data_IF_121283020652
#
_entry.id   IF_121283020652
#
_cell.length_a   1.000
_cell.length_b   1.000
_cell.length_c   1.000
_cell.angle_alpha   90.00
_cell.angle_beta   90.00
_cell.angle_gamma   90.00
#
_symmetry.space_group_name_H-M   'P 1'
#
loop_
_entity.id
_entity.type
_entity.pdbx_description
1 polymer ?
#
# COMPACT_ATOMS: atom_id res chain seq x y z
N UNK A 1 -54.44 48.71 -4.20
CA UNK A 1 -54.50 47.55 -3.60
C UNK A 1 -53.45 47.59 -3.19
N UNK A 2 -52.79 47.44 -1.83
CA UNK A 2 -51.53 47.37 -1.05
C UNK A 2 -50.60 46.71 -1.34
N UNK A 3 -49.05 47.00 -1.36
CA UNK A 3 -48.38 45.91 -1.46
C UNK A 3 -48.10 45.27 0.34
N UNK A 4 -48.02 43.89 0.48
CA UNK A 4 -47.46 43.87 1.73
C UNK A 4 -45.96 43.80 2.20
N UNK A 5 -46.03 44.62 3.45
CA UNK A 5 -44.52 44.93 3.69
C UNK A 5 -43.78 43.31 4.85
N UNK A 6 -42.60 43.10 4.28
CA UNK A 6 -41.74 42.80 4.78
C UNK A 6 -41.60 42.80 6.41
N UNK A 7 -42.15 42.61 7.61
CA UNK A 7 -41.34 42.68 8.76
C UNK A 7 -40.08 42.30 8.98
N UNK A 8 -39.27 44.06 8.96
CA UNK A 8 -37.90 43.62 9.73
C UNK A 8 -37.67 43.17 11.09
N UNK A 9 -37.24 41.89 10.81
CA UNK A 9 -36.33 41.37 12.42
C UNK A 9 -35.41 42.42 12.80
N UNK A 10 -35.63 42.84 13.79
CA UNK A 10 -34.94 44.17 14.41
C UNK A 10 -33.91 43.38 15.55
N UNK A 11 -32.85 42.58 15.38
CA UNK A 11 -31.65 42.09 16.05
C UNK A 11 -31.69 43.37 17.29
N UNK A 12 -32.27 43.45 18.38
CA UNK A 12 -31.50 44.25 19.24
C UNK A 12 -30.37 44.67 19.59
N UNK A 13 -29.49 45.43 19.18
CA UNK A 13 -28.30 46.08 19.58
C UNK A 13 -28.12 46.09 21.05
N UNK A 14 -27.75 44.88 21.79
CA UNK A 14 -26.78 44.28 23.00
C UNK A 14 -25.74 43.51 22.72
N UNK A 15 -24.70 44.80 21.85
CA UNK A 15 -22.83 43.95 22.07
C UNK A 15 -22.37 43.56 22.95
N UNK A 16 -22.84 42.58 23.78
CA UNK A 16 -21.56 41.73 24.78
C UNK A 16 -20.74 41.29 23.98
N UNK A 17 -19.67 41.64 24.15
CA UNK A 17 -18.52 41.02 23.95
C UNK A 17 -18.18 39.34 23.70
N UNK A 18 -18.54 38.39 22.96
CA UNK A 18 -17.88 37.34 22.91
C UNK A 18 -17.37 36.60 23.95
N UNK A 19 -16.40 37.03 24.68
CA UNK A 19 -15.48 36.49 25.78
C UNK A 19 -16.34 37.37 27.14
N UNK A 20 -17.07 38.07 27.26
CA UNK A 20 -17.70 38.69 28.45
C UNK A 20 -19.26 37.77 28.46
N UNK A 21 -19.62 37.34 27.50
CA UNK A 21 -20.30 36.50 27.32
C UNK A 21 -20.54 35.21 27.83
N UNK A 22 -19.45 34.56 27.49
CA UNK A 22 -18.64 33.05 27.63
C UNK A 22 -18.45 33.60 28.95
N UNK A 23 -17.50 34.10 29.22
CA UNK A 23 -17.62 34.49 30.80
C UNK A 23 -19.12 33.76 32.31
N UNK A 24 -19.31 35.36 31.87
CA UNK A 24 -20.86 34.90 32.11
C UNK A 24 -21.60 33.94 32.32
N UNK A 25 -22.01 33.41 30.73
CA UNK A 25 -22.51 32.09 30.69
C UNK A 25 -21.42 31.07 31.83
N UNK A 26 -20.25 30.97 31.64
CA UNK A 26 -19.13 30.22 32.27
C UNK A 26 -19.38 30.18 34.23
N UNK A 27 -19.38 31.29 34.45
CA UNK A 27 -19.93 31.78 35.81
C UNK A 27 -21.37 31.38 36.31
N UNK A 28 -22.34 31.65 35.46
CA UNK A 28 -23.66 31.16 35.40
C UNK A 28 -23.73 29.36 35.53
N UNK A 29 -22.87 28.75 35.17
CA UNK A 29 -23.06 27.38 34.98
C UNK A 29 -22.32 26.90 35.66
N UNK A 30 -20.98 27.22 36.73
CA UNK A 30 -19.67 26.76 37.03
C UNK A 30 -19.59 27.48 38.22
N UNK A 31 -20.33 28.26 38.65
CA UNK A 31 -19.96 30.12 39.42
C UNK A 31 -20.87 28.97 40.88
N UNK A 32 -19.87 28.60 42.00
CA UNK A 32 -20.35 28.87 43.68
C UNK A 32 -21.71 29.39 43.63
N UNK A 33 -22.72 29.16 43.92
CA UNK A 33 -23.86 29.99 44.26
C UNK A 33 -23.93 30.67 45.39
N UNK A 34 -23.00 31.65 45.55
CA UNK A 34 -22.78 32.25 46.44
C UNK A 34 -24.39 32.92 46.65
N UNK A 35 -24.92 32.94 48.01
CA UNK A 35 -26.44 33.76 48.35
C UNK A 35 -25.79 35.39 48.79
N UNK A 36 -26.14 36.34 47.85
CA UNK A 36 -26.50 37.64 48.30
C UNK A 36 -27.45 38.16 48.51
N UNK A 37 -27.72 38.77 49.20
CA UNK A 37 -29.39 39.08 50.16
C UNK A 37 -29.72 40.30 49.82
N UNK A 38 -31.28 40.45 50.25
CA UNK A 38 -32.16 41.34 49.89
C UNK A 38 -32.54 41.71 48.69
N UNK A 39 -34.20 42.51 48.80
CA UNK A 39 -34.78 42.93 49.40
C UNK A 39 -36.39 42.46 49.09
N UNK A 40 -36.73 42.54 50.54
CA UNK A 40 -38.10 42.46 50.71
C UNK A 40 -39.57 42.68 49.66
N UNK A 41 -40.64 42.36 49.30
CA UNK A 41 -41.94 42.41 50.34
C UNK A 41 -43.07 41.78 49.61
N UNK A 42 -43.99 41.84 50.98
CA UNK A 42 -45.50 41.52 50.53
C UNK A 42 -46.27 40.17 49.91
N UNK A 43 -47.02 39.58 51.39
CA UNK A 43 -48.11 39.04 51.91
C UNK A 43 -49.16 38.41 50.18
N UNK A 44 -49.65 37.21 50.49
CA UNK A 44 -50.52 36.34 51.34
C UNK A 44 -50.33 34.89 50.33
N UNK A 45 -50.70 33.96 50.86
CA UNK A 45 -51.54 33.60 51.95
C UNK A 45 -51.18 32.13 52.37
N UNK A 46 -52.11 31.33 53.23
CA UNK A 46 -52.58 29.71 53.68
C UNK A 46 -54.26 29.53 53.36
N UNK A 47 -54.28 28.59 53.08
CA UNK A 47 -54.30 27.16 54.40
C UNK A 47 -54.28 25.80 53.38
N UNK A 48 -54.22 24.81 54.66
CA UNK A 48 -54.32 23.32 54.28
C UNK A 48 -53.76 22.36 53.15
N UNK A 49 -52.84 21.50 53.65
CA UNK A 49 -53.11 19.81 54.05
C UNK A 49 -54.04 19.81 52.23
N UNK A 50 -52.75 18.89 51.83
CA UNK A 50 -52.97 17.01 52.11
C UNK A 50 -52.27 16.77 51.99
N UNK A 51 -51.73 14.95 52.12
CA UNK A 51 -50.64 14.09 52.40
C UNK A 51 -50.64 13.47 50.83
N UNK A 52 -49.26 13.57 50.47
CA UNK A 52 -48.82 12.37 49.71
C UNK A 52 -47.13 12.12 49.70
N UNK A 53 -46.56 11.21 50.13
CA UNK A 53 -44.93 11.07 50.35
C UNK A 53 -43.88 11.09 49.49
N UNK A 54 -42.75 11.78 49.96
CA UNK A 54 -41.61 12.17 49.29
C UNK A 54 -40.96 11.01 48.36
N UNK A 55 -41.08 11.50 46.81
CA UNK A 55 -40.06 10.69 45.81
C UNK A 55 -38.92 11.55 45.94
N UNK A 56 -37.82 10.00 45.66
CA UNK A 56 -36.78 10.09 45.72
C UNK A 56 -36.31 10.77 44.05
N UNK A 57 -36.07 12.25 44.11
CA UNK A 57 -34.89 12.60 43.13
C UNK A 57 -33.79 12.87 43.19
N UNK A 58 -33.49 11.64 42.19
CA UNK A 58 -31.74 11.67 42.56
C UNK A 58 -31.46 12.90 41.56
N UNK A 59 -30.33 13.36 42.05
CA UNK A 59 -29.66 14.48 41.74
C UNK A 59 -29.66 14.42 40.03
N UNK A 60 -30.41 15.12 38.91
CA UNK A 60 -30.38 14.66 38.08
C UNK A 60 -28.26 15.34 36.93
N UNK A 61 -27.53 14.67 36.58
CA UNK A 61 -26.09 14.77 36.72
C UNK A 61 -26.32 16.03 35.58
N UNK A 62 -25.82 17.05 35.85
CA UNK A 62 -25.52 18.61 35.06
C UNK A 62 -25.29 17.96 33.34
N UNK A 63 -24.73 16.91 33.14
CA UNK A 63 -24.77 16.79 31.81
C UNK A 63 -26.05 16.50 30.97
N UNK A 64 -27.19 16.39 32.14
CA UNK A 64 -28.52 16.14 31.23
C UNK A 64 -29.25 17.19 31.23
N UNK A 65 -28.84 18.42 32.07
CA UNK A 65 -29.29 19.81 32.14
C UNK A 65 -28.49 20.40 30.61
N UNK A 66 -28.06 20.16 29.91
CA UNK A 66 -27.43 20.81 28.83
C UNK A 66 -28.63 20.86 27.85
N UNK A 67 -28.57 21.23 26.86
CA UNK A 67 -29.53 21.48 25.57
C UNK A 67 -28.89 20.18 24.59
N UNK A 68 -29.65 18.62 24.72
CA UNK A 68 -28.84 17.93 23.89
C UNK A 68 -29.24 18.50 22.43
N UNK A 69 -28.04 17.79 21.31
CA UNK A 69 -28.12 18.34 20.35
C UNK A 69 -29.17 17.98 19.83
N UNK A 70 -29.95 18.06 18.22
CA UNK A 70 -30.71 17.06 17.74
C UNK A 70 -30.54 15.58 17.08
N UNK A 71 -28.95 15.27 16.89
CA UNK A 71 -28.15 14.43 16.73
C UNK A 71 -28.29 13.09 17.91
N UNK A 72 -28.31 13.80 19.40
CA UNK A 72 -28.84 12.66 20.44
C UNK A 72 -30.27 12.21 20.72
N UNK A 73 -30.85 13.55 20.36
CA UNK A 73 -32.46 13.57 20.63
C UNK A 73 -33.32 12.96 19.33
N UNK A 74 -32.84 13.10 18.18
CA UNK A 74 -33.60 12.38 17.01
C UNK A 74 -32.48 12.04 16.47
N UNK A 75 -31.97 10.92 16.75
CA UNK A 75 -30.60 10.16 16.01
C UNK A 75 -31.69 9.48 14.54
N UNK A 76 -31.26 10.55 13.52
CA UNK A 76 -31.49 10.21 12.06
C UNK A 76 -31.14 8.71 12.14
N UNK A 77 -32.27 7.94 11.67
CA UNK A 77 -32.23 6.65 10.67
C UNK A 77 -31.17 6.38 10.16
N UNK A 78 -29.81 5.34 10.65
CA UNK A 78 -28.57 5.28 9.73
C UNK A 78 -28.92 4.65 8.66
N UNK A 79 -27.87 4.76 7.45
CA UNK A 79 -28.32 3.60 6.45
C UNK A 79 -28.20 2.19 6.90
N UNK A 80 -27.90 1.79 8.09
CA UNK A 80 -28.17 0.31 8.76
C UNK A 80 -29.78 -0.31 8.56
N UNK A 81 -30.84 0.19 8.10
CA UNK A 81 -31.94 -0.06 8.33
C UNK A 81 -32.89 -0.86 6.18
N UNK A 82 -31.71 0.37 5.12
CA UNK A 82 -32.46 0.46 3.86
C UNK A 82 -31.00 -0.20 3.38
N UNK A 83 -30.05 -0.75 4.09
CA UNK A 83 -29.24 -1.87 3.20
C UNK A 83 -29.89 -3.00 2.71
N UNK A 84 -30.34 -3.21 1.36
CA UNK A 84 -31.17 -4.02 0.71
C UNK A 84 -30.27 -5.46 1.05
N UNK A 85 -30.26 -6.54 1.65
CA UNK A 85 -29.81 -7.84 1.88
C UNK A 85 -28.57 -8.05 0.63
N UNK A 86 -27.04 -7.85 0.80
CA UNK A 86 -26.02 -8.22 -0.02
C UNK A 86 -27.11 -9.20 -0.93
N UNK A 87 -27.11 -8.93 -2.18
CA UNK A 87 -27.65 -9.64 -3.19
C UNK A 87 -26.63 -11.05 -2.89
N UNK A 88 -26.83 -12.42 -3.15
CA UNK A 88 -26.40 -13.48 -2.95
C UNK A 88 -25.53 -13.48 -4.06
N UNK A 89 -23.53 -13.88 -4.14
CA UNK A 89 -22.78 -13.61 -4.85
C UNK A 89 -24.03 -14.37 -6.40
N UNK A 90 -24.39 -13.72 -7.33
CA UNK A 90 -24.67 -14.09 -8.59
C UNK A 90 -23.52 -15.61 -8.87
N UNK A 91 -24.54 -16.61 -9.28
CA UNK A 91 -24.02 -17.72 -9.76
C UNK A 91 -22.85 -17.87 -11.10
N UNK A 92 -22.30 -16.33 -11.61
CA UNK A 92 -22.19 -16.24 -12.09
C UNK A 92 -21.15 -14.91 -11.31
N UNK A 93 -20.38 -15.37 -9.86
CA UNK A 93 -19.64 -14.61 -8.90
C UNK A 93 -18.82 -14.06 -9.48
N UNK A 94 -18.29 -12.92 -8.59
CA UNK A 94 -17.13 -11.81 -8.99
C UNK A 94 -15.49 -12.81 -9.02
N UNK A 95 -15.56 -13.82 -8.97
CA UNK A 95 -14.74 -14.80 -9.46
C UNK A 95 -13.88 -14.36 -10.77
N UNK A 96 -14.37 -13.50 -11.85
CA UNK A 96 -13.47 -13.10 -12.49
C UNK A 96 -12.61 -12.22 -12.57
N UNK A 97 -12.94 -11.30 -11.71
CA UNK A 97 -12.77 -9.48 -11.48
C UNK A 97 -11.66 -9.97 -9.73
N UNK A 98 -11.79 -11.28 -9.34
CA UNK A 98 -10.76 -11.77 -8.38
C UNK A 98 -9.83 -13.08 -8.67
N UNK A 99 -9.43 -12.82 -9.80
CA UNK A 99 -8.19 -13.69 -10.56
C UNK A 99 -7.70 -12.62 -11.14
N UNK A 100 -8.18 -11.49 -11.81
CA UNK A 100 -7.62 -10.11 -12.45
C UNK A 100 -6.61 -9.56 -11.71
N UNK A 101 -5.57 -9.34 -11.95
CA UNK A 101 -4.31 -9.07 -11.20
C UNK A 101 -4.69 -7.38 -11.15
N UNK A 102 -4.83 -6.65 -12.25
CA UNK A 102 -4.58 -4.95 -11.97
C UNK A 102 -5.62 -5.40 -11.63
N UNK A 103 -7.27 -5.58 -11.26
CA UNK A 103 -8.80 -5.27 -10.49
C UNK A 103 -8.48 -5.64 -9.33
N UNK A 104 -7.51 -6.61 -8.40
CA UNK A 104 -7.08 -6.64 -7.42
C UNK A 104 -5.88 -5.50 -6.59
N UNK A 105 -4.62 -5.19 -7.86
CA UNK A 105 -4.16 -4.21 -7.49
C UNK A 105 -5.10 -2.52 -7.25
N UNK A 106 -5.71 -2.48 -8.03
CA UNK A 106 -7.01 -0.92 -7.65
C UNK A 106 -7.77 -1.11 -6.87
N UNK A 107 -8.27 -2.58 -6.21
CA UNK A 107 -9.10 -2.31 -5.24
C UNK A 107 -8.38 -2.67 -4.33
N UNK A 108 -6.92 -3.01 -3.89
CA UNK A 108 -6.05 -2.62 -2.71
C UNK A 108 -6.45 -1.55 -2.40
N UNK A 109 -6.82 -1.50 -0.99
CA UNK A 109 -6.75 -0.24 0.24
C UNK A 109 -5.99 1.01 -0.21
N UNK A 110 -6.66 2.08 -0.19
CA UNK A 110 -6.13 3.70 -0.40
C UNK A 110 -5.16 3.85 0.49
N UNK A 111 -3.79 4.16 0.22
CA UNK A 111 -2.88 4.98 0.90
C UNK A 111 -2.47 6.35 0.45
N UNK A 112 -2.45 6.94 1.81
CA UNK A 112 -1.15 8.18 1.33
C UNK A 112 0.18 7.72 1.19
N UNK A 113 0.88 8.14 -0.11
CA UNK A 113 2.32 8.39 -0.57
C UNK A 113 3.11 9.53 0.83
N UNK A 114 3.86 8.78 1.89
CA UNK A 114 4.32 10.04 2.94
C UNK A 114 4.95 11.09 1.64
N UNK A 115 5.30 10.93 0.86
CA UNK A 115 6.44 11.91 0.18
C UNK A 115 5.47 13.22 -0.58
N UNK A 116 4.74 12.54 -1.58
CA UNK A 116 3.87 13.32 -2.12
C UNK A 116 2.45 13.74 -1.90
N UNK A 117 2.50 12.91 -1.16
CA UNK A 117 0.95 12.75 -0.12
C UNK A 117 -0.07 12.66 -1.41
N UNK A 118 -0.06 11.95 -2.45
CA UNK A 118 -0.94 11.48 -3.41
C UNK A 118 -1.61 10.20 -2.51
N UNK A 119 -2.81 9.98 -3.00
CA UNK A 119 -3.56 8.73 -2.77
C UNK A 119 -3.62 7.92 -3.20
N UNK A 120 -3.45 6.74 -3.15
CA UNK A 120 -3.01 5.42 -4.22
C UNK A 120 -3.16 4.21 -4.14
N UNK A 121 -4.01 3.48 -4.10
CA UNK A 121 -4.29 2.00 -3.91
C UNK A 121 -2.69 1.42 -3.44
N UNK A 122 -3.01 0.77 -1.99
CA UNK A 122 -1.78 -0.24 -1.65
C UNK A 122 -0.44 -0.36 -2.31
N UNK A 123 -1.06 -1.48 -3.64
CA UNK A 123 -0.13 -2.59 -4.22
C UNK A 123 0.77 -1.48 -5.16
N UNK A 124 0.12 -0.10 -5.65
CA UNK A 124 0.88 0.48 -6.40
C UNK A 124 1.89 1.60 -5.73
N UNK A 125 2.22 1.13 -4.57
CA UNK A 125 3.46 2.03 -3.60
C UNK A 125 4.11 1.00 -3.41
N UNK A 126 5.68 1.16 -2.70
CA UNK A 126 6.91 0.70 -2.56
C UNK A 126 6.44 0.60 -0.95
N UNK A 127 6.87 -0.63 -0.56
CA UNK A 127 7.41 -0.69 1.09
C UNK A 127 8.48 0.19 1.33
N UNK A 128 8.92 1.11 1.85
CA UNK A 128 9.93 1.83 2.29
C UNK A 128 10.38 1.64 4.10
N UNK A 129 11.54 1.37 4.07
CA UNK A 129 12.04 1.70 5.78
C UNK A 129 13.90 1.45 6.07
N UNK A 130 13.93 1.96 7.24
CA UNK A 130 15.27 1.93 7.85
C UNK A 130 16.08 0.28 7.41
N UNK A 131 17.62 0.73 7.24
CA UNK A 131 18.40 -0.46 7.09
C UNK A 131 19.52 0.04 7.44
N UNK A 132 20.17 -0.15 8.29
CA UNK A 132 21.09 -0.01 8.87
C UNK A 132 22.65 -0.64 8.30
N UNK A 133 23.39 -0.04 7.79
CA UNK A 133 24.52 -0.06 7.18
C UNK A 133 25.26 -1.23 7.42
N UNK A 134 25.78 -2.44 7.25
CA UNK A 134 26.66 -3.26 7.53
C UNK A 134 28.07 -2.46 7.42
N UNK A 135 28.56 -2.66 8.76
CA UNK A 135 30.18 -2.05 9.19
C UNK A 135 30.11 -0.46 9.59
N UNK A 136 29.37 0.12 9.42
CA UNK A 136 28.78 1.78 9.81
C UNK A 136 27.46 2.23 10.54
N UNK A 137 27.64 2.78 11.56
CA UNK A 137 26.05 3.01 12.32
C UNK A 137 25.24 3.86 11.21
N UNK A 138 25.18 4.31 9.94
CA UNK A 138 24.62 4.77 8.94
C UNK A 138 23.72 4.24 8.66
N UNK A 139 22.12 4.68 8.97
CA UNK A 139 20.60 4.37 8.57
C UNK A 139 20.30 4.59 7.10
N UNK A 140 20.46 3.74 6.14
CA UNK A 140 19.72 3.73 4.93
C UNK A 140 18.55 3.64 4.64
N UNK A 141 17.32 5.00 4.14
CA UNK A 141 16.19 4.69 3.71
C UNK A 141 16.16 3.82 2.45
N UNK A 142 15.46 2.38 2.78
CA UNK A 142 15.65 1.73 1.51
C UNK A 142 13.89 1.40 1.06
N UNK A 143 14.18 0.87 0.07
CA UNK A 143 12.90 -0.41 -0.23
C UNK A 143 12.76 -1.44 0.24
N UNK A 144 11.94 -1.67 1.11
CA UNK A 144 11.95 -3.02 2.38
C UNK A 144 11.38 -3.91 1.22
N UNK A 145 10.05 -3.78 0.43
CA UNK A 145 9.60 -4.44 -0.02
C UNK A 145 10.75 -5.50 -0.92
N UNK A 146 11.63 -5.23 -1.09
CA UNK A 146 12.41 -6.28 -2.27
C UNK A 146 13.96 -6.35 -1.49
N UNK A 147 13.94 -6.40 0.02
CA UNK A 147 14.93 -6.75 0.33
C UNK A 147 14.62 -7.66 2.00
N UNK A 148 13.29 -8.00 1.74
CA UNK A 148 12.88 -9.09 2.89
C UNK A 148 13.84 -10.13 2.60
N UNK A 149 14.33 -11.23 2.11
CA UNK A 149 15.25 -12.24 2.73
C UNK A 149 16.33 -11.61 3.03
N UNK A 150 16.90 -10.82 2.56
CA UNK A 150 18.42 -10.34 2.86
C UNK A 150 18.10 -10.10 4.60
N UNK A 151 17.32 -9.19 4.75
CA UNK A 151 16.97 -8.40 6.40
C UNK A 151 16.46 -9.64 7.51
N UNK A 152 15.95 -10.98 6.48
CA UNK A 152 15.03 -12.15 7.46
C UNK A 152 16.81 -13.18 7.61
N UNK A 153 17.52 -13.32 6.77
CA UNK A 153 18.93 -13.65 6.94
C UNK A 153 19.50 -12.93 7.76
N UNK A 154 19.69 -11.71 7.86
CA UNK A 154 20.71 -11.40 9.19
C UNK A 154 20.16 -11.34 10.48
N UNK A 155 18.64 -11.07 10.43
CA UNK A 155 17.87 -11.76 11.80
C UNK A 155 18.22 -13.15 12.62
N UNK A 156 18.24 -13.96 11.51
CA UNK A 156 18.22 -15.14 11.95
C UNK A 156 20.31 -15.89 12.25
N UNK A 157 20.81 -14.94 11.71
CA UNK A 157 22.31 -15.29 11.43
C UNK A 157 22.74 -14.73 13.64
N UNK A 158 22.36 -13.70 13.71
CA UNK A 158 22.38 -13.19 15.04
C UNK A 158 21.73 -13.82 15.69
N UNK A 159 20.67 -14.93 15.82
CA UNK A 159 20.13 -15.76 16.88
C UNK A 159 21.58 -17.03 17.04
N UNK A 160 22.41 -16.98 16.27
CA UNK A 160 23.10 -18.47 16.50
C UNK A 160 24.78 -17.87 16.74
N UNK A 161 25.52 -17.20 17.26
CA UNK A 161 26.26 -16.65 17.74
C UNK A 161 26.41 -16.84 19.05
N UNK A 162 27.14 -17.76 20.21
CA UNK A 162 27.22 -17.96 21.33
C UNK A 162 26.43 -18.82 22.05
N UNK A 163 26.20 -19.55 22.45
CA UNK A 163 25.86 -20.73 23.29
C UNK A 163 26.95 -22.12 22.74
N UNK A 164 28.05 -22.41 23.28
CA UNK A 164 28.70 -23.13 23.70
C UNK A 164 28.95 -23.61 25.23
N UNK A 165 28.22 -23.78 26.11
CA UNK A 165 28.43 -24.25 27.29
C UNK A 165 27.27 -24.85 28.15
N UNK A 166 27.33 -26.20 28.41
CA UNK A 166 27.28 -26.36 29.68
C UNK A 166 25.82 -26.99 29.83
N UNK A 167 24.77 -28.00 30.13
CA UNK A 167 23.71 -28.52 30.38
C UNK A 167 22.67 -28.48 31.68
N UNK A 168 21.21 -28.22 31.88
CA UNK A 168 20.35 -28.97 32.45
C UNK A 168 19.13 -28.97 31.64
N UNK A 169 18.59 -30.26 31.88
CA UNK A 169 17.18 -30.33 31.16
C UNK A 169 16.06 -30.18 32.89
N UNK A 170 15.13 -29.22 32.73
CA UNK A 170 13.68 -28.96 33.54
C UNK A 170 12.43 -28.12 32.24
N UNK A 171 11.30 -28.30 33.14
CA UNK A 171 10.63 -27.99 32.07
C UNK A 171 10.24 -26.28 32.23
N UNK A 172 10.05 -25.71 31.66
CA UNK A 172 9.10 -23.73 31.31
C UNK A 172 8.49 -23.28 30.29
N UNK A 173 7.20 -24.45 29.91
CA UNK A 173 6.39 -23.46 28.43
C UNK A 173 6.49 -22.43 29.16
N UNK A 174 7.18 -21.22 28.61
CA UNK A 174 6.72 -20.04 28.43
C UNK A 174 7.30 -19.18 27.19
N UNK A 175 5.92 -18.82 26.91
CA UNK A 175 5.97 -18.12 25.07
C UNK A 175 6.52 -17.21 25.10
N UNK A 176 8.27 -17.35 24.56
CA UNK A 176 8.60 -16.94 23.77
C UNK A 176 8.35 -16.22 22.51
N UNK A 177 7.60 -14.83 22.77
CA UNK A 177 7.34 -14.12 21.73
C UNK A 177 8.70 -13.03 21.33
N UNK A 178 9.66 -13.93 20.79
CA UNK A 178 10.82 -13.00 20.69
C UNK A 178 10.42 -11.94 19.73
N UNK A 179 10.55 -10.05 20.46
CA UNK A 179 10.30 -9.38 19.89
C UNK A 179 11.28 -8.81 18.99
N UNK A 180 10.93 -9.31 17.74
CA UNK A 180 11.10 -8.44 16.66
C UNK A 180 10.60 -7.18 16.54
N UNK A 181 12.00 -5.97 16.87
CA UNK A 181 10.81 -4.85 16.43
C UNK A 181 10.78 -4.63 14.58
N UNK A 182 9.39 -4.97 14.99
CA UNK A 182 8.53 -4.61 14.04
C UNK A 182 8.99 -3.37 13.16
N UNK A 183 9.72 -3.94 11.80
CA UNK A 183 10.10 -3.13 10.93
C UNK A 183 9.70 -1.85 10.27
N UNK A 184 9.48 -0.76 10.94
CA UNK A 184 8.95 0.54 10.58
C UNK A 184 9.19 1.00 8.84
N UNK A 185 7.72 0.62 8.33
CA UNK A 185 7.67 0.80 7.05
C UNK A 185 6.38 2.08 6.55
N UNK A 186 6.95 2.57 5.54
CA UNK A 186 5.61 3.83 5.26
C UNK A 186 5.86 3.52 3.42
N UNK A 187 4.57 3.98 3.08
CA UNK A 187 4.00 3.99 1.64
C UNK A 187 4.94 4.98 0.59
N UNK A 188 5.75 4.94 -0.05
CA UNK A 188 6.32 5.86 -1.06
C UNK A 188 5.82 5.05 -2.72
N UNK A 189 6.43 6.19 -3.50
CA UNK A 189 6.16 5.75 -5.25
C UNK A 189 7.49 5.28 -5.47
N UNK A 190 7.78 4.32 -6.34
CA UNK A 190 8.79 3.45 -7.02
C UNK A 190 9.29 4.04 -8.33
N UNK A 191 8.70 5.21 -8.54
CA UNK A 191 8.72 5.93 -9.96
C UNK A 191 10.36 6.20 -10.40
N UNK A 192 10.41 6.13 -11.43
CA UNK A 192 11.96 6.95 -11.54
C UNK A 192 12.19 8.32 -11.51
N UNK A 193 11.13 9.07 -12.21
CA UNK A 193 11.59 10.44 -12.54
C UNK A 193 11.07 11.18 -10.59
N UNK A 194 10.34 10.58 -10.00
CA UNK A 194 10.33 11.07 -8.87
C UNK A 194 11.49 10.84 -8.34
N UNK A 195 11.93 9.82 -8.24
CA UNK A 195 13.19 9.06 -7.39
C UNK A 195 14.39 10.02 -7.46
N UNK A 196 14.63 10.70 -9.06
CA UNK A 196 15.70 11.53 -10.09
C UNK A 196 15.05 12.55 -9.12
N UNK A 197 13.88 13.18 -9.17
CA UNK A 197 13.74 14.35 -8.55
C UNK A 197 13.81 14.91 -6.88
N UNK A 198 13.73 13.57 -6.00
CA UNK A 198 13.98 13.47 -4.53
C UNK A 198 15.86 12.98 -4.49
N UNK A 199 16.93 12.93 -5.46
CA UNK A 199 18.29 12.35 -5.11
C UNK A 199 18.98 13.66 -4.89
N UNK A 200 18.72 14.68 -5.40
CA UNK A 200 19.33 16.27 -5.28
C UNK A 200 19.14 17.01 -3.53
N UNK A 201 17.66 16.83 -3.56
CA UNK A 201 17.43 17.51 -2.22
C UNK A 201 17.49 16.54 -1.33
N UNK A 202 17.31 15.59 -1.14
CA UNK A 202 17.88 14.41 -0.19
C UNK A 202 19.32 14.19 -0.23
N UNK A 203 20.21 14.03 -1.18
CA UNK A 203 21.98 13.31 -0.42
C UNK A 203 22.69 14.91 -0.60
N UNK A 204 21.92 16.15 -0.33
CA UNK A 204 22.57 16.89 -0.21
C UNK A 204 23.04 16.99 1.63
N UNK A 205 24.11 17.28 2.33
CA UNK A 205 24.58 17.65 4.00
C UNK A 205 23.17 18.56 4.45
N UNK A 206 22.86 17.90 5.22
CA UNK A 206 21.99 18.80 6.24
C UNK A 206 22.80 19.57 7.19
N UNK A 207 22.01 20.69 7.88
CA UNK A 207 22.51 21.68 9.07
C UNK A 207 22.84 20.64 10.31
N UNK A 208 21.56 20.86 10.52
CA UNK A 208 21.44 20.13 12.51
C UNK A 208 20.40 18.53 12.16
N UNK A 209 19.59 18.85 10.73
CA UNK A 209 19.26 17.11 10.38
C UNK A 209 19.23 17.01 9.20
N UNK A 210 20.10 15.99 8.25
CA UNK A 210 19.71 15.60 7.12
C UNK A 210 18.72 15.79 6.47
N UNK A 211 18.28 16.22 5.42
CA UNK A 211 17.04 16.52 4.44
C UNK A 211 16.54 14.93 4.53
N UNK A 212 16.87 13.78 4.17
CA UNK A 212 16.02 12.31 4.32
C UNK A 212 15.27 12.36 5.98
N UNK A 213 16.05 12.82 6.84
CA UNK A 213 14.84 13.01 8.17
C UNK A 213 13.62 13.88 8.30
N UNK A 214 13.27 14.33 6.83
CA UNK A 214 11.87 15.04 6.61
C UNK A 214 10.62 14.20 6.47
N UNK A 215 11.24 12.87 5.60
CA UNK A 215 10.50 11.47 5.16
C UNK A 215 10.49 10.42 5.97
N UNK A 216 10.84 10.57 7.33
CA UNK A 216 10.31 10.10 8.22
C UNK A 216 9.22 10.31 9.00
N UNK A 217 7.65 9.42 9.00
CA UNK A 217 6.96 10.26 9.91
C UNK A 217 6.91 10.19 11.49
N UNK A 218 5.83 11.17 11.26
CA UNK A 218 6.55 11.88 12.97
C UNK A 218 6.05 10.94 14.18
N UNK A 219 4.99 9.88 13.49
CA UNK A 219 4.92 8.90 14.72
C UNK A 219 6.05 8.37 14.94
N UNK A 220 7.23 7.97 14.21
CA UNK A 220 8.29 7.02 13.76
C UNK A 220 9.61 7.83 14.83
N UNK A 221 9.55 9.09 15.68
CA UNK A 221 9.82 10.06 16.40
C UNK A 221 9.74 9.76 17.81
N UNK A 222 10.58 9.40 18.34
CA UNK A 222 10.80 9.81 20.16
C UNK A 222 9.95 10.92 20.33
N UNK A 223 8.81 11.10 21.63
CA UNK A 223 8.78 10.15 22.32
C UNK A 223 7.90 9.10 21.83
N UNK A 224 6.92 9.00 20.54
CA UNK A 224 5.81 8.38 20.15
C UNK A 224 6.29 6.94 19.52
N UNK A 225 7.48 7.22 19.05
CA UNK A 225 8.24 6.08 18.29
C UNK A 225 9.80 5.94 18.51
N UNK A 226 9.95 5.32 18.01
CA UNK A 226 11.92 4.42 18.66
C UNK A 226 12.78 4.76 18.03
N UNK A 227 12.43 5.85 17.23
CA UNK A 227 13.90 6.71 16.62
C UNK A 227 14.20 7.93 17.36
N UNK A 228 15.58 7.83 17.73
CA UNK A 228 16.06 9.06 18.45
C UNK A 228 16.45 9.88 17.52
N UNK A 229 16.55 10.97 18.36
CA UNK A 229 17.34 12.21 17.86
C UNK A 229 18.47 12.39 17.09
N UNK A 230 19.61 10.75 17.64
CA UNK A 230 20.87 10.77 17.02
C UNK A 230 20.56 10.06 15.80
N UNK A 231 19.88 8.98 15.78
CA UNK A 231 19.55 7.71 14.78
C UNK A 231 18.84 8.31 13.33
N UNK A 232 18.51 9.92 14.29
CA UNK A 232 17.80 11.14 13.02
C UNK A 232 18.32 11.68 12.39
N UNK A 233 19.79 11.81 12.98
CA UNK A 233 21.63 12.40 12.38
C UNK A 233 21.98 11.54 11.61
N UNK A 234 22.09 9.97 11.48
CA UNK A 234 22.51 8.98 10.77
C UNK A 234 22.29 8.76 9.39
N UNK A 235 21.13 9.33 9.28
CA UNK A 235 19.81 9.13 8.20
C UNK A 235 20.64 9.68 6.95
N UNK A 236 21.03 8.36 5.99
CA UNK A 236 21.74 8.21 4.86
C UNK A 236 20.70 8.53 3.47
N UNK A 237 20.58 9.19 2.64
CA UNK A 237 20.17 8.84 1.26
C UNK A 237 21.34 8.21 0.24
N UNK A 238 20.56 7.63 -0.19
CA UNK A 238 21.73 6.50 -1.25
C UNK A 238 21.45 7.23 -2.56
N UNK A 239 22.72 7.55 -3.27
CA UNK A 239 22.89 8.58 -4.62
C UNK A 239 22.46 7.84 -5.80
N UNK A 240 23.03 6.61 -6.31
CA UNK A 240 22.67 5.68 -6.65
C UNK A 240 20.74 4.69 -6.47
N UNK A 241 20.10 5.85 -5.69
CA UNK A 241 19.11 4.72 -5.41
C UNK A 241 17.98 4.24 -6.80
N UNK A 242 18.16 4.62 -7.95
CA UNK A 242 17.11 4.36 -9.27
C UNK A 242 18.23 3.12 -9.61
N UNK A 243 19.71 3.11 -10.02
CA UNK A 243 19.87 1.68 -10.22
C UNK A 243 19.99 0.54 -9.25
N UNK A 244 19.83 0.90 -7.82
CA UNK A 244 20.05 0.06 -6.54
C UNK A 244 18.60 -0.86 -6.99
N UNK A 245 17.66 0.19 -7.18
CA UNK A 245 16.29 -0.41 -6.91
C UNK A 245 15.81 -1.15 -8.44
N UNK A 246 16.44 -1.21 -9.26
CA UNK A 246 16.35 -1.32 -10.81
C UNK A 246 16.78 -2.81 -10.22
N UNK A 247 18.29 -2.89 -10.25
CA UNK A 247 18.52 -4.17 -9.70
C UNK A 247 17.92 -5.14 -8.74
N UNK A 248 17.31 -4.49 -7.57
CA UNK A 248 16.46 -5.29 -6.36
C UNK A 248 15.15 -5.88 -7.28
N UNK A 249 14.60 -5.06 -8.15
CA UNK A 249 13.17 -5.15 -8.78
C UNK A 249 13.62 -6.54 -9.91
N UNK A 250 15.05 -6.44 -10.69
CA UNK A 250 14.95 -7.56 -11.26
C UNK A 250 15.54 -8.94 -10.80
N UNK A 251 16.22 -8.73 -10.03
CA UNK A 251 16.31 -10.00 -8.41
C UNK A 251 14.89 -10.77 -8.29
N UNK A 252 14.00 -9.61 -7.32
CA UNK A 252 12.96 -10.19 -7.00
C UNK A 252 12.31 -10.87 -8.17
N UNK A 253 12.45 -9.96 -9.21
CA UNK A 253 11.55 -10.74 -10.70
C UNK A 253 11.69 -12.42 -10.92
N UNK A 254 13.26 -12.01 -11.20
CA UNK A 254 13.65 -14.06 -11.22
C UNK A 254 13.40 -15.16 -10.14
N UNK A 255 13.33 -14.57 -8.70
CA UNK A 255 12.94 -15.15 -7.55
C UNK A 255 11.65 -15.73 -7.90
N UNK A 256 10.19 -14.42 -8.34
CA UNK A 256 9.17 -14.69 -8.53
C UNK A 256 8.38 -15.56 -9.38
N UNK A 257 9.49 -15.18 -10.69
CA UNK A 257 9.60 -16.29 -11.85
C UNK A 257 9.54 -17.74 -11.79
N UNK A 258 11.09 -18.23 -11.29
CA UNK A 258 11.39 -19.22 -10.75
C UNK A 258 10.19 -19.89 -9.42
N UNK A 259 9.83 -19.21 -8.85
CA UNK A 259 9.09 -19.87 -7.81
C UNK A 259 7.63 -19.95 -8.16
N UNK A 260 6.71 -18.83 -9.14
CA UNK A 260 5.86 -19.49 -9.64
C UNK A 260 5.56 -20.43 -10.83
N UNK A 261 6.46 -20.51 -11.45
CA UNK A 261 6.92 -22.22 -12.25
C UNK A 261 7.25 -23.37 -11.05
N UNK A 262 7.89 -23.35 -10.35
CA UNK A 262 7.52 -24.47 -9.43
C UNK A 262 6.57 -24.98 -8.71
N UNK A 263 5.50 -23.67 -8.24
CA UNK A 263 4.42 -23.35 -7.74
C UNK A 263 2.70 -24.14 -8.55
N UNK A 264 3.49 -24.49 -9.74
CA UNK A 264 2.41 -24.52 -10.67
C UNK A 264 2.73 -26.00 -11.30
N UNK A 265 1.67 -26.21 -11.43
CA UNK A 265 1.79 -28.19 -12.09
C UNK A 265 2.16 -28.06 -12.96
N UNK A 266 2.82 -29.15 -13.91
CA UNK A 266 3.32 -29.41 -15.17
C UNK A 266 2.99 -28.36 -16.46
N UNK A 267 3.56 -28.13 -16.89
CA UNK A 267 3.98 -27.29 -18.74
C UNK A 267 2.71 -27.88 -19.53
N UNK A 268 1.84 -27.26 -19.85
CA UNK A 268 1.77 -27.63 -21.00
C UNK A 268 0.34 -28.76 -20.80
N UNK A 269 -0.16 -29.18 -19.50
CA UNK A 269 -1.63 -29.57 -19.02
C UNK A 269 -2.39 -29.06 -19.44
N UNK A 270 -3.81 -29.64 -19.51
CA UNK A 270 -5.19 -29.26 -20.52
C UNK A 270 -5.60 -28.02 -19.30
N UNK A 271 -5.40 -27.90 -18.20
CA UNK A 271 -5.78 -26.64 -16.95
C UNK A 271 -4.53 -26.01 -16.20
N UNK A 272 -3.08 -26.26 -17.11
CA UNK A 272 -1.90 -25.72 -16.33
C UNK A 272 -1.95 -24.11 -16.54
N UNK A 273 -0.98 -23.63 -15.41
CA UNK A 273 -1.06 -22.16 -15.32
C UNK A 273 -0.10 -21.22 -16.38
N UNK A 274 1.05 -22.58 -16.85
CA UNK A 274 1.83 -22.04 -18.04
C UNK A 274 1.65 -23.01 -19.15
N UNK A 275 1.84 -22.35 -20.43
CA UNK A 275 1.59 -23.15 -21.58
C UNK A 275 2.50 -22.25 -22.77
N UNK A 276 3.51 -23.40 -23.82
CA UNK A 276 4.34 -22.84 -23.90
C UNK A 276 3.76 -22.42 -25.60
N UNK A 277 4.59 -21.31 -25.87
CA UNK A 277 4.03 -20.51 -27.61
C UNK A 277 5.05 -21.31 -28.61
N UNK A 278 4.81 -22.24 -29.63
CA UNK A 278 6.00 -22.73 -30.19
C UNK A 278 6.09 -21.45 -31.44
N UNK A 279 6.90 -20.83 -31.80
CA UNK A 279 7.47 -19.71 -32.65
C UNK A 279 8.40 -20.35 -33.35
N UNK A 280 7.97 -20.13 -34.72
CA UNK A 280 9.23 -20.22 -36.03
C UNK A 280 9.74 -18.78 -36.13
N UNK A 281 10.53 -18.18 -35.26
CA UNK A 281 11.98 -17.58 -35.44
C UNK A 281 10.99 -16.45 -34.02
N UNK A 282 12.14 -15.41 -34.06
CA UNK A 282 11.64 -14.48 -33.24
C UNK A 282 11.29 -12.83 -33.79
N UNK A 283 9.67 -13.24 -33.89
CA UNK A 283 9.20 -11.68 -34.95
C UNK A 283 7.66 -11.92 -34.77
N UNK A 284 7.21 -10.78 -34.66
CA UNK A 284 5.63 -10.53 -34.07
C UNK A 284 4.50 -11.62 -34.75
N UNK A 285 4.81 -11.90 -36.21
CA UNK A 285 3.77 -12.19 -36.65
C UNK A 285 4.38 -14.25 -36.09
N UNK A 286 5.59 -14.58 -36.17
CA UNK A 286 5.46 -15.50 -35.34
C UNK A 286 4.71 -15.90 -34.01
N UNK A 287 5.02 -14.52 -33.14
CA UNK A 287 4.17 -14.58 -32.34
C UNK A 287 2.77 -14.76 -32.53
N UNK A 288 1.60 -14.21 -32.79
CA UNK A 288 0.41 -14.14 -33.46
C UNK A 288 -0.15 -15.68 -34.02
N UNK A 289 0.78 -16.40 -34.58
CA UNK A 289 0.80 -17.55 -34.85
C UNK A 289 0.85 -18.62 -34.15
N UNK A 290 1.71 -18.47 -33.23
CA UNK A 290 1.95 -19.13 -31.89
C UNK A 290 0.48 -19.09 -30.98
N UNK A 291 0.23 -17.92 -30.89
CA UNK A 291 -0.85 -17.77 -30.27
C UNK A 291 -2.16 -18.64 -30.96
N UNK A 292 -2.16 -18.65 -32.24
CA UNK A 292 -3.47 -19.30 -32.83
C UNK A 292 -3.32 -20.50 -32.15
N UNK A 293 -2.02 -21.35 -31.91
CA UNK A 293 -2.13 -22.92 -31.76
C UNK A 293 -2.27 -22.70 -29.91
N UNK A 294 -2.43 -21.88 -29.20
CA UNK A 294 -3.06 -22.32 -28.00
C UNK A 294 -4.77 -23.00 -27.84
N UNK A 295 -4.58 -23.72 -26.84
CA UNK A 295 -5.87 -24.25 -26.65
C UNK A 295 -6.69 -23.08 -25.62
N UNK A 296 -7.53 -23.11 -26.25
CA UNK A 296 -8.54 -22.33 -25.16
C UNK A 296 -8.72 -22.48 -23.76
N UNK A 297 -8.58 -21.79 -22.83
CA UNK A 297 -8.11 -22.01 -21.71
C UNK A 297 -9.39 -21.10 -20.81
N UNK A 298 -9.92 -21.69 -19.56
CA UNK A 298 -11.10 -20.43 -18.74
C UNK A 298 -9.87 -19.45 -18.14
N UNK A 299 -10.42 -18.27 -17.87
CA UNK A 299 -9.63 -16.82 -17.97
C UNK A 299 -8.15 -16.42 -18.58
N UNK A 300 -8.01 -16.82 -20.00
CA UNK A 300 -7.09 -15.88 -20.76
C UNK A 300 -6.87 -14.91 -21.26
N UNK A 301 -8.37 -13.64 -20.39
CA UNK A 301 -8.16 -12.57 -20.67
C UNK A 301 -7.67 -12.09 -19.45
N UNK A 302 -7.02 -12.61 -18.92
CA UNK A 302 -6.11 -11.90 -17.50
C UNK A 302 -4.89 -12.56 -17.85
N UNK A 303 -4.60 -13.23 -18.27
CA UNK A 303 -3.04 -13.98 -18.86
C UNK A 303 -2.38 -12.51 -19.45
N UNK A 304 -1.13 -13.34 -19.50
CA UNK A 304 0.17 -12.69 -20.16
C UNK A 304 0.90 -13.21 -20.89
N UNK A 305 1.81 -12.98 -21.70
CA UNK A 305 3.13 -13.64 -22.66
C UNK A 305 4.31 -13.07 -22.45
N UNK A 306 5.31 -13.66 -21.81
CA UNK A 306 6.89 -13.29 -21.48
C UNK A 306 7.13 -14.04 -22.70
N UNK A 307 8.10 -13.10 -23.21
CA UNK A 307 9.05 -13.48 -24.52
C UNK A 307 10.45 -13.24 -23.40
N UNK A 308 11.60 -14.27 -24.26
CA UNK A 308 12.88 -14.61 -23.54
C UNK A 308 14.10 -13.95 -24.51
N UNK A 309 13.44 -13.99 -25.48
CA UNK A 309 14.81 -13.82 -26.59
C UNK A 309 15.18 -14.98 -27.21
N UNK A 310 15.46 -14.81 -28.54
CA UNK A 310 16.10 -16.24 -28.99
C UNK A 310 17.42 -16.54 -28.30
N UNK A 311 18.14 -17.45 -28.53
CA UNK A 311 19.22 -18.23 -27.80
C UNK A 311 20.50 -17.90 -28.78
N UNK A 312 21.05 -16.98 -28.58
CA UNK A 312 22.34 -16.47 -29.41
C UNK A 312 22.97 -17.97 -29.59
N UNK A 313 22.89 -18.62 -31.00
CA UNK A 313 23.41 -19.83 -31.60
C UNK A 313 24.41 -18.68 -32.40
N UNK A 314 26.18 -19.29 -31.32
CA UNK A 314 27.38 -18.49 -32.06
C UNK A 314 27.37 -19.00 -33.52
N UNK A 315 27.22 -17.89 -34.63
CA UNK A 315 27.73 -17.47 -36.35
C UNK A 315 26.76 -17.16 -36.51
N UNK A 316 26.01 -16.31 -36.34
CA UNK A 316 25.30 -15.20 -37.54
C UNK A 316 25.26 -13.72 -36.41
N UNK A 317 26.42 -13.05 -36.66
CA UNK A 317 25.92 -11.69 -36.23
C UNK A 317 25.85 -10.76 -37.30
N UNK A 318 24.61 -10.99 -37.95
CA UNK A 318 23.98 -10.63 -38.80
C UNK A 318 22.72 -9.91 -38.11
N UNK A 319 22.79 -8.49 -37.50
CA UNK A 319 21.91 -7.21 -37.47
C UNK A 319 20.47 -8.01 -36.94
N UNK A 320 20.44 -8.66 -35.70
CA UNK A 320 18.97 -9.34 -35.41
C UNK A 320 18.44 -8.06 -34.65
N UNK A 321 17.63 -7.36 -35.98
CA UNK A 321 17.25 -5.80 -35.43
C UNK A 321 16.36 -6.08 -34.39
N UNK A 322 16.08 -4.81 -33.69
CA UNK A 322 15.03 -4.92 -32.26
C UNK A 322 13.83 -4.28 -33.12
N UNK A 323 12.80 -5.80 -33.67
CA UNK A 323 11.88 -5.48 -33.41
C UNK A 323 11.08 -5.32 -32.58
N UNK A 324 10.57 -4.06 -31.92
CA UNK A 324 10.11 -4.04 -30.46
C UNK A 324 8.52 -4.69 -30.62
N UNK A 325 8.57 -5.27 -29.82
CA UNK A 325 6.97 -6.45 -29.40
C UNK A 325 6.06 -5.27 -29.45
N UNK A 326 4.60 -5.32 -29.68
CA UNK A 326 3.78 -4.38 -29.13
C UNK A 326 3.59 -4.69 -27.53
N UNK A 327 3.14 -3.57 -27.06
CA UNK A 327 3.00 -4.16 -26.05
C UNK A 327 1.80 -4.91 -25.02
N UNK A 328 0.99 -5.00 -26.01
CA UNK A 328 -0.39 -6.35 -25.75
C UNK A 328 -0.47 -6.67 -27.19
N UNK A 329 -1.32 -8.01 -27.32
CA UNK A 329 -1.31 -8.75 -28.37
C UNK A 329 -2.86 -9.23 -28.34
N UNK A 330 -3.59 -9.23 -28.73
CA UNK A 330 -4.80 -9.82 -29.13
C UNK A 330 -5.05 -11.37 -29.39
N UNK A 331 -5.53 -12.32 -28.19
CA UNK A 331 -5.42 -13.33 -28.36
C UNK A 331 -6.70 -14.03 -29.40
N UNK A 332 -5.98 -14.86 -30.54
CA UNK A 332 -7.56 -15.26 -31.51
C UNK A 332 -8.93 -16.09 -30.37
N UNK A 333 -8.62 -16.72 -29.73
CA UNK A 333 -9.66 -17.15 -29.30
C UNK A 333 -10.76 -16.45 -28.54
N UNK A 334 -10.28 -15.80 -28.21
CA UNK A 334 -10.91 -14.58 -27.20
C UNK A 334 -11.44 -13.31 -27.44
N UNK A 335 -10.95 -13.16 -28.55
CA UNK A 335 -10.75 -11.41 -29.29
C UNK A 335 -10.92 -10.19 -27.81
N UNK A 336 -9.75 -10.83 -26.89
CA UNK A 336 -9.07 -10.05 -25.88
C UNK A 336 -7.36 -9.57 -25.90
N UNK A 337 -7.03 -8.12 -25.78
CA UNK A 337 -5.34 -8.07 -25.56
C UNK A 337 -5.38 -8.33 -24.29
N UNK A 338 -3.97 -8.92 -24.29
CA UNK A 338 -3.40 -9.23 -23.50
C UNK A 338 -1.93 -8.55 -22.92
N UNK A 339 -1.21 -8.39 -22.24
CA UNK A 339 0.01 -7.75 -22.06
C UNK A 339 1.17 -8.86 -22.56
N UNK A 340 2.16 -8.29 -23.45
CA UNK A 340 3.47 -8.99 -23.24
C UNK A 340 4.34 -8.31 -22.68
N UNK A 341 5.17 -8.88 -22.38
CA UNK A 341 6.75 -8.89 -21.41
C UNK A 341 7.98 -9.44 -22.47
N UNK A 342 8.62 -8.79 -22.68
CA UNK A 342 9.61 -9.18 -23.11
C UNK A 342 10.84 -9.05 -21.99
N UNK A 343 11.50 -10.56 -21.76
CA UNK A 343 12.41 -10.42 -20.38
C UNK A 343 13.71 -9.89 -21.03
N UNK A 344 14.02 -10.08 -22.48
CA UNK A 344 15.44 -9.54 -23.01
C UNK A 344 15.39 -8.03 -22.97
N UNK A 345 13.99 -7.14 -22.74
CA UNK A 345 14.45 -6.11 -22.40
C UNK A 345 14.62 -5.77 -20.76
N UNK A 346 13.66 -6.70 -19.90
CA UNK A 346 13.27 -6.22 -18.77
C UNK A 346 14.63 -6.79 -18.27
N UNK A 347 15.22 -7.82 -18.33
CA UNK A 347 16.19 -8.69 -17.33
C UNK A 347 17.97 -8.17 -18.18
N UNK A 348 18.88 -8.33 -17.34
CA UNK A 348 20.05 -8.53 -18.27
C UNK A 348 20.12 -9.49 -18.50
N UNK A 349 21.09 -9.87 -19.76
CA UNK A 349 21.98 -10.99 -20.63
C UNK A 349 22.17 -12.43 -19.60
N UNK A 350 22.97 -12.08 -18.10
CA UNK A 350 23.55 -12.72 -17.54
C UNK A 350 22.30 -13.25 -16.30
N UNK A 351 21.56 -12.48 -16.13
CA UNK A 351 20.17 -12.80 -15.18
C UNK A 351 19.05 -13.70 -16.44
N UNK A 352 18.58 -13.70 -17.25
CA UNK A 352 18.52 -14.53 -18.37
C UNK A 352 19.18 -15.75 -18.42
N UNK A 353 20.44 -16.08 -18.68
CA UNK A 353 21.29 -16.98 -18.52
C UNK A 353 20.56 -18.25 -17.18
N UNK A 354 21.00 -16.94 -16.31
CA UNK A 354 20.62 -17.92 -14.98
C UNK A 354 19.55 -18.24 -14.51
N UNK A 355 18.38 -18.01 -15.15
CA UNK A 355 16.86 -17.69 -15.39
C UNK A 355 16.91 -19.63 -16.26
N UNK A 356 17.20 -19.24 -17.58
CA UNK A 356 17.17 -20.56 -18.41
C UNK A 356 17.98 -21.56 -17.60
N UNK A 357 18.87 -21.55 -17.05
CA UNK A 357 19.62 -22.55 -15.99
C UNK A 357 19.06 -22.91 -14.82
N UNK A 358 18.25 -22.34 -14.23
CA UNK A 358 17.36 -22.45 -13.63
C UNK A 358 16.04 -23.29 -13.40
N UNK A 359 15.24 -23.28 -14.64
CA UNK A 359 14.07 -24.02 -14.80
C UNK A 359 13.74 -23.96 -16.55
N UNK A 360 13.49 -25.46 -16.70
CA UNK A 360 13.58 -25.80 -18.11
C UNK A 360 12.46 -25.29 -19.08
N UNK A 361 11.19 -24.60 -17.97
CA UNK A 361 10.48 -23.85 -19.04
C UNK A 361 10.82 -22.75 -19.93
N UNK A 362 11.90 -21.96 -19.55
CA UNK A 362 12.61 -20.87 -19.70
C UNK A 362 13.35 -21.15 -21.01
N UNK A 363 13.67 -22.05 -21.15
CA UNK A 363 14.29 -22.20 -22.63
C UNK A 363 13.48 -22.02 -24.00
N UNK A 364 12.19 -21.75 -23.82
CA UNK A 364 11.40 -21.62 -24.78
C UNK A 364 11.40 -20.17 -24.78
N UNK A 365 11.23 -20.18 -26.25
CA UNK A 365 11.34 -18.57 -27.17
C UNK A 365 10.11 -17.60 -26.20
N UNK A 366 9.04 -18.15 -25.92
CA UNK A 366 7.99 -17.22 -25.66
C UNK A 366 6.98 -18.35 -24.87
N UNK A 367 6.47 -17.78 -23.86
CA UNK A 367 5.74 -18.66 -22.72
C UNK A 367 4.17 -17.91 -22.52
N UNK A 368 3.02 -18.65 -22.64
CA UNK A 368 1.90 -18.09 -21.74
C UNK A 368 1.31 -18.51 -20.15
N UNK A 369 0.79 -17.32 -19.75
CA UNK A 369 0.76 -18.07 -18.30
C UNK A 369 -0.82 -17.09 -17.78
N UNK A 370 -1.25 -17.29 -16.77
CA UNK A 370 -2.54 -17.42 -16.28
C UNK A 370 -2.43 -17.01 -14.72
N UNK A 371 -3.03 -15.79 -14.35
CA UNK A 371 -3.43 -15.37 -12.75
C UNK A 371 -4.36 -16.66 -11.96
N UNK A 372 -3.84 -18.51 -11.35
CA UNK A 372 -4.67 -18.75 -11.21
C UNK A 372 -4.05 -18.36 -9.62
N UNK A 373 -2.89 -18.44 -8.90
CA UNK A 373 -2.38 -18.22 -7.41
C UNK A 373 -2.20 -17.15 -7.42
N UNK A 374 -1.82 -16.61 -5.96
CA UNK A 374 -1.47 -15.78 -5.76
C UNK A 374 0.06 -15.22 -5.88
N UNK A 375 0.84 -16.05 -6.13
CA UNK A 375 2.55 -15.91 -6.59
C UNK A 375 2.15 -15.48 -8.02
N UNK A 376 1.25 -16.06 -8.67
CA UNK A 376 1.35 -15.40 -10.32
C UNK A 376 0.85 -14.32 -10.69
N UNK A 377 0.05 -13.70 -9.80
CA UNK A 377 -0.76 -12.75 -9.63
C UNK A 377 0.56 -11.62 -9.07
N UNK A 378 1.45 -11.96 -8.00
CA UNK A 378 2.36 -11.08 -7.50
C UNK A 378 3.39 -10.92 -8.69
N UNK A 379 3.53 -12.20 -9.36
CA UNK A 379 4.67 -12.18 -10.48
C UNK A 379 4.40 -10.73 -11.61
N UNK A 380 3.32 -10.86 -12.29
CA UNK A 380 2.20 -10.44 -13.29
C UNK A 380 2.25 -9.03 -13.08
N UNK A 381 2.23 -8.40 -11.31
CA UNK A 381 2.23 -7.26 -11.12
C UNK A 381 3.57 -6.85 -10.98
N UNK A 382 4.68 -7.51 -10.55
CA UNK A 382 6.42 -7.31 -10.52
C UNK A 382 6.69 -7.09 -11.98
N UNK A 383 6.14 -7.88 -12.79
CA UNK A 383 6.62 -7.89 -14.39
C UNK A 383 6.18 -5.96 -15.04
N UNK A 384 4.47 -5.92 -14.46
CA UNK A 384 4.70 -4.64 -14.82
C UNK A 384 4.87 -3.28 -14.07
N UNK A 385 5.64 -3.34 -13.15
CA UNK A 385 5.95 -2.62 -12.43
C UNK A 385 7.19 -2.54 -13.02
N UNK A 386 8.10 -3.60 -13.16
CA UNK A 386 9.33 -3.10 -13.94
C UNK A 386 9.26 -2.94 -15.42
N UNK A 387 8.37 -3.23 -16.00
CA UNK A 387 8.45 -2.62 -17.41
C UNK A 387 8.04 -1.09 -17.33
N UNK A 388 7.21 -0.45 -16.13
CA UNK A 388 6.77 0.61 -16.25
C UNK A 388 8.20 1.28 -15.82
N UNK A 389 9.05 0.83 -14.96
CA UNK A 389 10.15 1.60 -14.03
C UNK A 389 11.11 1.36 -15.37
N UNK A 390 11.22 0.93 -16.03
CA UNK A 390 11.67 1.15 -17.34
C UNK A 390 11.75 2.08 -18.61
N UNK A 391 10.48 1.86 -18.51
CA UNK A 391 9.81 3.14 -20.34
C UNK A 391 10.26 4.22 -19.71
N UNK A 392 9.97 4.28 -18.07
CA UNK A 392 9.81 5.68 -17.27
C UNK A 392 11.35 6.34 -17.46
N UNK A 393 12.66 5.77 -18.29
CA UNK A 393 13.70 5.65 -18.22
C UNK A 393 14.63 5.09 -19.40
N UNK A 394 14.81 6.02 -20.51
CA UNK A 394 15.46 5.07 -21.70
C UNK A 394 16.91 5.08 -21.81
N UNK A 395 17.41 6.73 -20.46
CA UNK A 395 18.79 5.88 -20.28
C UNK A 395 18.99 4.95 -19.41
N UNK A 396 18.12 4.42 -18.34
CA UNK A 396 18.63 3.19 -17.74
C UNK A 396 18.31 1.94 -18.63
N UNK A 397 17.23 1.66 -19.69
CA UNK A 397 17.14 0.57 -20.86
C UNK A 397 18.02 0.68 -22.18
N UNK A 398 19.23 1.74 -22.29
CA UNK A 398 20.23 1.65 -22.92
C UNK A 398 21.41 1.48 -21.93
N UNK A 399 21.25 1.31 -20.91
CA UNK A 399 22.31 0.36 -19.99
C UNK A 399 21.97 -0.41 -19.58
N UNK A 400 21.02 -1.55 -20.23
CA UNK A 400 21.01 -2.78 -20.41
C UNK A 400 21.56 -3.49 -21.29
N UNK A 401 20.98 -2.48 -22.59
CA UNK A 401 21.64 -3.59 -23.97
C UNK A 401 22.91 -3.48 -24.11
N UNK A 402 23.99 -3.27 -22.99
CA UNK A 402 25.46 -3.22 -22.82
C UNK A 402 25.84 -4.30 -21.78
#
# INVERSE_FOLDING_TARGET
>A
MSPLTITNMQCTKHRIPYGIWRLRVFHGIFGPSYKSQSLRHFSTSKPCQDESKPQNETPIPPSQRLPQSPLITHPRPGPGKNLSPKLPPSIDGPEPLAKNPWAQALASPMRSCTVSGARLPRDLMGDWGLVQRPKTDDLYLLPVDYLKDSLQKSSTNKGKGEQEADGKMDDAIKSGKSNTRRQLVFKMLNAIPFLRLMMKPLGRPGGKKPPVSRLIPFRWRHPQGPITQREEKQLVWMDNMPQYLLRHMRRDLSKRLVSACLQSNTLGAANGVWSVIDMQGYSTSALLQGLQGLRSVINMECGAVILLGEEQVEGNAGVAGLESFPESVTIPQIERGVPVFDLSVLLSTSELAELRQSVPHFQHSALFFRPNNKAVRDLMLSLWKLKQYLVEDPELERANLK
#
